data_IF_422441613693
#
_entry.id   IF_422441613693
#
_cell.length_a   1.000
_cell.length_b   1.000
_cell.length_c   1.000
_cell.angle_alpha   90.00
_cell.angle_beta   90.00
_cell.angle_gamma   90.00
#
_symmetry.space_group_name_H-M   'P 1'
#
loop_
_entity.id
_entity.type
_entity.pdbx_description
1 polymer ?
#
# COMPACT_ATOMS: atom_id res chain seq x y z
N UNK A 1 -6.28 11.32 9.16
CA UNK A 1 -5.15 10.47 9.35
C UNK A 1 -5.08 9.74 7.95
N UNK A 2 -4.22 9.77 7.26
CA UNK A 2 -3.75 9.14 6.69
C UNK A 2 -2.56 7.79 6.48
N UNK A 3 -3.06 6.81 5.81
CA UNK A 3 -1.88 5.55 6.22
C UNK A 3 -0.50 5.98 4.11
N UNK A 4 0.62 6.14 4.48
CA UNK A 4 1.32 6.04 3.35
C UNK A 4 2.09 4.64 3.14
N UNK A 5 1.96 3.65 2.37
CA UNK A 5 2.53 2.35 2.37
C UNK A 5 3.63 2.62 1.01
N UNK A 6 5.03 2.46 1.52
CA UNK A 6 6.44 2.15 0.50
C UNK A 6 6.72 1.02 0.38
N UNK A 7 6.60 0.77 -0.97
CA UNK A 7 6.85 -1.19 -1.10
C UNK A 7 7.28 -0.75 -2.69
N UNK A 8 8.41 -2.66 -2.76
CA UNK A 8 8.66 -2.47 -4.59
C UNK A 8 7.66 -2.02 -4.81
N UNK A 9 7.63 -1.93 -6.60
CA UNK A 9 7.14 -1.75 -7.51
C UNK A 9 6.35 -3.00 -7.89
N UNK A 10 6.40 -3.96 -8.01
CA UNK A 10 5.93 -5.23 -8.11
C UNK A 10 4.70 -5.57 -6.76
N UNK A 11 4.77 -5.08 -5.89
CA UNK A 11 4.01 -5.20 -4.44
C UNK A 11 2.73 -3.82 -4.77
N UNK A 12 3.47 -2.81 -5.08
CA UNK A 12 2.40 -2.04 -5.45
C UNK A 12 1.57 -2.27 -6.73
N UNK A 13 1.84 -2.67 -7.74
CA UNK A 13 1.24 -2.98 -8.75
C UNK A 13 0.45 -3.78 -8.68
N UNK A 14 0.47 -4.75 -7.78
CA UNK A 14 -0.36 -6.10 -7.30
C UNK A 14 -1.34 -5.33 -6.46
N UNK A 15 -1.02 -4.66 -5.28
CA UNK A 15 -2.22 -4.14 -4.47
C UNK A 15 -2.66 -3.48 -5.58
N UNK A 16 -2.54 -2.60 -6.03
CA UNK A 16 -3.35 -1.66 -6.64
C UNK A 16 -4.54 -2.50 -7.76
N UNK A 17 -3.84 -3.56 -9.00
CA UNK A 17 -4.48 -4.19 -9.54
C UNK A 17 -5.20 -5.13 -9.01
N UNK A 18 -4.35 -6.64 -8.36
CA UNK A 18 -5.44 -8.05 -8.89
C UNK A 18 -5.81 -8.29 -6.75
N UNK A 19 -5.10 -6.92 -5.98
CA UNK A 19 -6.04 -7.24 -4.88
C UNK A 19 -6.21 -5.53 -4.55
N UNK A 20 -7.11 -5.33 -5.51
CA UNK A 20 -7.15 -3.40 -5.34
C UNK A 20 -8.81 -3.95 -4.65
N UNK A 21 -9.55 -4.98 -4.43
CA UNK A 21 -10.70 -5.22 -3.45
C UNK A 21 -10.52 -5.71 -2.27
N UNK A 22 -9.52 -6.23 -1.80
CA UNK A 22 -9.14 -6.53 -0.44
C UNK A 22 -8.06 -5.16 0.00
N UNK A 23 -7.32 -4.13 -0.74
CA UNK A 23 -7.28 -2.77 -0.28
C UNK A 23 -8.60 -1.91 0.03
N UNK A 24 -9.62 -1.79 -0.66
CA UNK A 24 -10.97 -1.01 -0.37
C UNK A 24 -11.43 -1.56 0.41
N UNK A 25 -11.67 -3.00 0.90
CA UNK A 25 -12.21 -3.71 2.18
C UNK A 25 -11.24 -2.70 3.26
N UNK A 26 -10.37 -2.98 3.40
CA UNK A 26 -9.08 -2.57 4.40
C UNK A 26 -9.47 -0.69 4.36
N UNK A 27 -9.37 -0.30 3.83
CA UNK A 27 -9.52 1.02 3.72
C UNK A 27 -11.08 1.58 4.68
N UNK A 28 -12.02 0.98 4.07
CA UNK A 28 -13.40 1.24 4.79
C UNK A 28 -13.03 0.34 6.08
N UNK A 29 -12.92 -0.79 6.69
CA UNK A 29 -12.65 -1.05 7.84
C UNK A 29 -12.06 0.15 8.69
N UNK A 30 -10.55 0.58 8.28
CA UNK A 30 -10.04 1.49 9.05
C UNK A 30 -10.40 2.56 9.20
N UNK A 31 -11.48 3.10 8.05
CA UNK A 31 -12.04 4.32 7.85
C UNK A 31 -10.87 5.37 7.67
N UNK A 32 -10.26 5.27 6.51
CA UNK A 32 -8.98 5.65 6.22
C UNK A 32 -7.99 5.18 5.09
N UNK A 33 -7.52 6.62 4.06
CA UNK A 33 -7.15 6.16 3.09
C UNK A 33 -5.51 5.73 3.29
N UNK A 34 -5.34 4.95 2.26
CA UNK A 34 -4.17 4.29 2.28
C UNK A 34 -3.43 4.70 0.82
N UNK A 35 -2.20 5.56 0.99
CA UNK A 35 -1.54 5.47 -0.10
C UNK A 35 -0.63 4.86 -0.53
N UNK A 36 -0.09 4.40 -1.72
CA UNK A 36 1.16 3.35 -1.91
C UNK A 36 1.99 4.37 -3.06
N UNK A 37 3.00 4.11 -2.37
CA UNK A 37 4.99 4.74 -3.00
C UNK A 37 5.11 3.12 -3.86
N UNK A 38 5.67 3.68 -4.58
CA UNK A 38 6.54 2.73 -5.44
C UNK A 38 8.19 3.36 -4.82
N UNK A 39 8.73 2.26 -4.02
CA UNK A 39 10.25 2.30 -3.60
C UNK A 39 11.15 1.39 -4.19
N UNK A 40 12.25 2.15 -5.51
CA UNK A 40 13.36 1.18 -6.36
C UNK A 40 13.95 0.29 -6.09
N UNK A 41 14.49 0.45 -4.85
CA UNK A 41 15.40 -0.25 -4.11
C UNK A 41 14.57 -1.00 -3.21
N UNK A 42 13.54 -0.76 -2.83
CA UNK A 42 13.07 -2.45 -1.98
C UNK A 42 13.02 -3.70 -2.64
N UNK A 43 13.16 -4.75 -1.91
CA UNK A 43 12.80 -5.68 -2.13
C UNK A 43 11.53 -5.88 -2.48
N UNK A 44 10.68 -7.00 -2.82
CA UNK A 44 9.26 -7.70 -2.71
C UNK A 44 9.11 -7.97 -0.85
N UNK A 45 10.27 -8.03 0.21
CA UNK A 45 9.70 -8.26 1.49
C UNK A 45 10.20 -7.13 2.38
N UNK A 46 10.36 -5.97 1.78
CA UNK A 46 10.75 -4.78 2.22
C UNK A 46 9.88 -3.80 1.81
N UNK A 47 9.02 -3.21 3.07
CA UNK A 47 7.92 -2.15 2.74
C UNK A 47 7.92 -1.36 4.20
N UNK A 48 7.36 -0.21 4.13
CA UNK A 48 6.85 0.61 5.16
C UNK A 48 5.46 1.22 5.64
N UNK A 49 5.31 1.56 6.80
CA UNK A 49 3.96 2.07 6.94
C UNK A 49 4.01 3.28 7.53
N UNK A 50 3.45 4.56 7.21
CA UNK A 50 3.68 6.28 7.81
C UNK A 50 2.09 6.39 8.15
N UNK A 51 2.40 6.92 9.47
CA UNK A 51 0.39 7.76 9.41
C UNK A 51 0.77 8.99 9.40
N UNK A 52 0.15 10.01 8.70
CA UNK A 52 0.24 11.17 8.29
C UNK A 52 -1.31 11.97 8.94
#
# INVERSE_FOLDING_TARGET
>A
ENYLVMASQKVVDRLLDEESDNVADLETFISKTIRFQVEPFYSQEQYDVVLL
#
